data_IF_203931375600
#
_entry.id   IF_203931375600
#
_cell.length_a   1.000
_cell.length_b   1.000
_cell.length_c   1.000
_cell.angle_alpha   90.00
_cell.angle_beta   90.00
_cell.angle_gamma   90.00
#
_symmetry.space_group_name_H-M   'P 1'
#
loop_
_entity.id
_entity.type
_entity.pdbx_description
1 polymer ?
#
# COMPACT_ATOMS: atom_id res chain seq x y z
N UNK A 1 20.57 -2.81 0.57
CA UNK A 1 19.56 -3.28 1.34
C UNK A 1 18.69 -1.93 0.63
N UNK A 2 17.33 -2.26 0.18
CA UNK A 2 16.23 -1.57 -0.04
C UNK A 2 15.35 -1.32 0.70
N UNK A 3 14.87 -0.53 0.90
CA UNK A 3 14.26 0.09 2.55
C UNK A 3 12.80 -0.41 1.93
N UNK A 4 12.24 -0.63 3.14
CA UNK A 4 10.90 -0.43 3.34
C UNK A 4 9.70 0.98 2.44
N UNK A 5 8.65 0.97 1.90
CA UNK A 5 7.21 0.31 1.64
C UNK A 5 6.51 1.91 2.20
N UNK A 6 5.99 1.79 1.01
CA UNK A 6 4.63 2.95 0.94
C UNK A 6 3.77 3.10 -0.50
N UNK A 7 2.15 3.61 0.67
CA UNK A 7 1.18 3.05 -0.37
C UNK A 7 0.91 4.87 -0.99
N UNK A 8 0.40 4.24 -1.89
CA UNK A 8 -1.11 5.53 -2.45
C UNK A 8 -2.30 5.66 -2.34
N UNK A 9 -2.84 6.11 -2.32
CA UNK A 9 -4.33 6.30 -2.40
C UNK A 9 -4.62 6.93 -3.41
N UNK A 10 -6.04 6.93 -3.93
CA UNK A 10 -6.53 7.61 -4.95
C UNK A 10 -7.58 8.87 -4.69
N UNK A 11 -7.52 9.75 -4.93
CA UNK A 11 -8.55 11.30 -4.36
C UNK A 11 -9.74 10.64 -5.24
N UNK A 12 -10.98 10.56 -4.46
CA UNK A 12 -12.27 10.96 -5.06
C UNK A 12 -12.74 11.96 -5.12
N UNK A 13 -13.02 12.57 -6.95
CA UNK A 13 -13.89 14.07 -6.86
C UNK A 13 -14.52 13.43 -8.26
N UNK A 14 -15.57 14.23 -8.56
CA UNK A 14 -16.74 13.98 -9.32
C UNK A 14 -16.54 14.37 -10.74
N UNK A 15 -15.11 15.12 -11.22
CA UNK A 15 -14.82 15.61 -12.60
C UNK A 15 -14.01 14.24 -13.12
N UNK A 16 -14.62 12.97 -13.17
CA UNK A 16 -13.67 11.66 -13.31
C UNK A 16 -13.66 11.55 -15.10
N UNK A 17 -13.74 11.87 -16.08
CA UNK A 17 -13.42 11.02 -17.42
C UNK A 17 -11.87 10.54 -17.67
N UNK A 18 -11.03 11.03 -16.71
CA UNK A 18 -9.24 11.08 -16.94
C UNK A 18 -8.57 10.11 -16.07
N UNK A 19 -9.36 9.48 -15.09
CA UNK A 19 -8.95 8.50 -13.99
C UNK A 19 -8.01 7.19 -14.47
N UNK A 20 -8.66 6.16 -15.42
CA UNK A 20 -8.28 5.36 -15.63
C UNK A 20 -7.24 4.94 -16.31
N UNK A 21 -6.64 5.61 -17.40
CA UNK A 21 -5.30 5.68 -17.55
C UNK A 21 -3.73 5.63 -16.42
N UNK A 22 -4.26 6.15 -15.20
CA UNK A 22 -3.37 7.07 -14.55
C UNK A 22 -2.75 6.07 -13.71
N UNK A 23 -4.08 5.05 -12.93
CA UNK A 23 -3.62 4.33 -12.35
C UNK A 23 -2.40 3.01 -12.90
N UNK A 24 -2.70 2.21 -13.82
CA UNK A 24 -1.91 1.65 -14.38
C UNK A 24 0.04 1.95 -14.43
N UNK A 25 -0.35 3.22 -14.87
CA UNK A 25 1.20 3.77 -15.28
C UNK A 25 1.77 4.25 -14.21
N UNK A 26 1.35 4.76 -13.24
CA UNK A 26 1.72 5.34 -12.06
C UNK A 26 2.31 4.30 -10.94
N UNK A 27 1.72 2.95 -11.12
CA UNK A 27 2.13 1.89 -9.88
C UNK A 27 3.85 1.53 -10.37
N UNK A 28 3.81 1.26 -11.82
CA UNK A 28 4.61 1.06 -12.08
C UNK A 28 5.85 1.75 -11.41
N UNK A 29 6.14 3.36 -12.03
CA UNK A 29 6.83 4.60 -11.38
C UNK A 29 6.88 4.81 -9.83
N UNK A 30 6.03 4.53 -9.27
CA UNK A 30 5.64 4.45 -7.57
C UNK A 30 7.01 3.46 -7.51
N UNK A 31 6.81 2.00 -8.13
CA UNK A 31 7.56 1.24 -7.67
C UNK A 31 9.26 0.76 -7.79
N UNK A 32 9.08 2.22 -9.14
CA UNK A 32 11.07 2.25 -9.94
C UNK A 32 11.49 3.80 -8.85
N UNK A 33 10.67 4.22 -8.30
CA UNK A 33 10.68 5.36 -7.05
C UNK A 33 10.97 5.03 -5.77
N UNK A 34 10.67 3.86 -5.52
CA UNK A 34 10.58 2.87 -4.28
C UNK A 34 10.02 2.61 -3.11
N UNK A 35 8.87 3.02 -3.52
CA UNK A 35 7.70 2.37 -3.30
C UNK A 35 7.73 0.94 -3.01
N UNK A 36 7.20 0.45 -2.38
CA UNK A 36 7.14 -0.92 -1.25
C UNK A 36 5.94 -1.38 -0.80
N UNK A 37 5.49 -0.51 -0.41
CA UNK A 37 3.69 -0.86 0.50
C UNK A 37 2.13 -0.75 -0.65
N UNK A 38 1.79 -1.48 -1.00
CA UNK A 38 0.58 -0.84 -1.79
C UNK A 38 -0.50 -1.30 -1.39
N UNK A 39 -1.65 -0.37 -0.82
CA UNK A 39 -3.27 -0.84 -0.47
C UNK A 39 -3.88 -1.06 -2.18
N UNK A 40 -4.33 -2.12 -2.11
CA UNK A 40 -5.02 -2.79 -3.35
C UNK A 40 -6.34 -2.74 -2.93
N UNK A 41 -7.52 -2.05 -3.13
CA UNK A 41 -9.07 -2.02 -3.19
C UNK A 41 -9.46 -2.80 -4.20
N UNK A 42 -10.06 -3.70 -3.92
CA UNK A 42 -10.65 -4.66 -4.88
C UNK A 42 -11.87 -4.89 -5.03
N UNK A 43 -12.65 -4.46 -6.59
CA UNK A 43 -13.85 -4.45 -6.71
C UNK A 43 -14.30 -5.38 -7.90
N UNK A 44 -15.60 -6.41 -7.58
CA UNK A 44 -16.29 -6.75 -8.82
C UNK A 44 -17.09 -5.95 -8.98
N UNK A 45 -17.50 -5.58 -10.56
CA UNK A 45 -18.58 -4.93 -10.88
C UNK A 45 -20.24 -5.22 -10.91
N UNK A 46 -20.96 -4.06 -10.12
CA UNK A 46 -22.60 -4.41 -10.28
C UNK A 46 -22.68 -5.25 -11.15
N UNK A 47 -23.77 -6.20 -11.41
CA UNK A 47 -23.89 -6.93 -12.92
C UNK A 47 -23.74 -7.56 -13.78
N UNK A 48 -22.16 -7.69 -13.72
CA UNK A 48 -20.72 -8.05 -14.66
C UNK A 48 -21.52 -9.74 -14.25
N UNK A 49 -21.62 -10.42 -15.51
CA UNK A 49 -21.40 -11.73 -15.35
C UNK A 49 -19.84 -12.29 -15.61
N UNK A 50 -19.08 -11.96 -15.79
CA UNK A 50 -17.44 -12.21 -15.74
C UNK A 50 -16.76 -12.18 -14.66
N UNK A 51 -15.80 -12.80 -14.42
CA UNK A 51 -15.35 -13.08 -13.02
C UNK A 51 -14.09 -11.60 -12.92
N UNK A 52 -14.17 -10.58 -13.94
CA UNK A 52 -13.03 -9.46 -13.76
C UNK A 52 -13.09 -9.08 -12.31
N UNK A 53 -12.28 -8.54 -11.86
CA UNK A 53 -11.55 -8.16 -10.81
C UNK A 53 -11.14 -6.24 -11.23
N UNK A 54 -11.19 -5.65 -10.55
CA UNK A 54 -10.82 -4.30 -10.86
C UNK A 54 -10.17 -3.37 -9.49
N UNK A 55 -9.08 -2.58 -9.29
CA UNK A 55 -8.63 -1.99 -8.35
C UNK A 55 -10.21 -0.95 -8.22
N UNK A 56 -10.11 -0.44 -6.86
CA UNK A 56 -11.50 0.57 -6.91
C UNK A 56 -11.18 1.17 -6.01
N UNK A 57 -11.67 3.11 -5.89
CA UNK A 57 -11.54 3.49 -4.72
C UNK A 57 -12.64 4.68 -5.29
N UNK A 58 -13.90 4.42 -4.81
CA UNK A 58 -14.93 5.07 -5.26
C UNK A 58 -15.10 5.02 -6.94
N UNK A 59 -13.86 5.12 -7.50
CA UNK A 59 -14.46 4.53 -9.31
C UNK A 59 -13.69 3.64 -9.51
N UNK A 60 -14.46 2.65 -10.71
CA UNK A 60 -13.34 1.08 -11.33
C UNK A 60 -12.59 1.55 -11.88
N UNK A 61 -11.23 0.66 -12.13
CA UNK A 61 -10.05 1.24 -12.92
C UNK A 61 -10.70 0.33 -14.38
N UNK A 62 -9.99 1.03 -15.04
CA UNK A 62 -9.94 0.59 -16.83
C UNK A 62 -10.03 -1.12 -17.20
N UNK A 63 -8.37 -1.79 -16.13
CA UNK A 63 -7.81 -2.87 -16.41
C UNK A 63 -8.22 -3.43 -15.40
N UNK A 64 -8.05 -4.82 -15.69
CA UNK A 64 -8.13 -5.53 -14.35
C UNK A 64 -7.15 -6.24 -13.06
N UNK A 65 -7.17 -6.93 -12.23
CA UNK A 65 -6.29 -6.77 -11.55
C UNK A 65 -5.18 -7.92 -11.58
N UNK A 66 -5.78 -9.19 -12.46
CA UNK A 66 -4.95 -9.97 -13.29
C UNK A 66 -3.69 -9.33 -14.19
N UNK A 67 -3.75 -8.06 -14.94
CA UNK A 67 -2.81 -7.20 -15.71
C UNK A 67 -1.78 -6.92 -14.79
N UNK A 68 -2.12 -6.69 -13.70
CA UNK A 68 -1.21 -5.74 -12.74
C UNK A 68 -0.44 -6.72 -11.92
N UNK A 69 -1.07 -8.01 -11.07
CA UNK A 69 -0.09 -8.97 -10.39
C UNK A 69 1.35 -9.14 -10.67
N UNK A 70 1.64 -9.60 -12.13
CA UNK A 70 2.76 -9.56 -12.53
C UNK A 70 4.15 -8.63 -12.47
N UNK A 71 3.81 -7.61 -12.11
CA UNK A 71 4.92 -6.19 -11.73
C UNK A 71 5.15 -6.24 -10.40
N UNK A 72 4.72 -6.34 -9.16
CA UNK A 72 4.61 -6.33 -7.43
C UNK A 72 5.38 -6.96 -7.12
N UNK A 73 6.41 -7.50 -7.67
CA UNK A 73 7.19 -8.26 -7.26
C UNK A 73 8.32 -7.21 -6.36
N UNK A 74 9.11 -7.84 -5.38
CA UNK A 74 10.27 -7.05 -4.39
C UNK A 74 8.71 -6.09 -3.50
N UNK A 75 7.40 -6.18 -3.45
CA UNK A 75 6.60 -5.45 -2.77
C UNK A 75 6.35 -6.04 -1.88
N UNK A 76 5.47 -5.33 -0.90
CA UNK A 76 4.12 -5.96 0.16
C UNK A 76 2.46 -5.51 -0.48
N UNK A 77 1.92 -6.24 -1.24
CA UNK A 77 0.63 -5.79 -1.80
C UNK A 77 -0.26 -6.26 -0.56
N UNK A 78 -1.07 -5.47 -0.14
CA UNK A 78 -2.30 -5.50 0.85
C UNK A 78 -3.81 -5.66 -0.08
N UNK A 79 -4.17 -7.16 -0.53
CA UNK A 79 -5.21 -6.92 -0.99
C UNK A 79 -6.31 -6.56 0.33
N UNK A 80 -7.38 -5.46 -0.22
CA UNK A 80 -8.20 -4.93 1.46
C UNK A 80 -9.69 -4.62 0.23
N UNK A 81 -10.40 -3.96 1.27
CA UNK A 81 -11.78 -3.48 0.82
C UNK A 81 -12.77 -3.87 -0.08
N UNK A 82 -12.71 -5.57 -0.05
CA UNK A 82 -13.20 -5.81 -1.00
C UNK A 82 -14.69 -5.93 -1.37
N UNK A 83 -15.37 -5.31 -2.64
CA UNK A 83 -16.46 -4.92 -2.87
C UNK A 83 -17.16 -5.56 -4.24
N UNK A 84 -18.15 -6.42 -3.41
CA UNK A 84 -19.19 -7.22 -4.57
C UNK A 84 -18.45 -8.49 -5.40
N UNK A 85 -17.11 -8.93 -4.27
CA UNK A 85 -16.84 -10.37 -4.48
C UNK A 85 -18.09 -11.39 -3.55
N UNK A 86 -17.59 -12.86 -3.85
CA UNK A 86 -18.38 -13.70 -3.67
C UNK A 86 -17.17 -14.59 -3.03
N UNK A 87 -17.81 -15.92 -2.77
CA UNK A 87 -16.47 -16.59 -2.02
C UNK A 87 -15.78 -17.36 -3.39
N UNK A 88 -16.39 -17.72 -4.77
CA UNK A 88 -15.64 -18.12 -5.77
C UNK A 88 -14.90 -16.52 -6.23
N UNK A 89 -15.21 -15.69 -6.23
CA UNK A 89 -14.49 -14.74 -6.78
C UNK A 89 -13.16 -14.40 -5.54
N UNK A 90 -13.40 -14.87 -4.32
CA UNK A 90 -12.23 -14.68 -3.59
C UNK A 90 -10.99 -15.90 -4.04
N UNK A 91 -11.87 -17.06 -3.80
CA UNK A 91 -11.15 -18.11 -3.96
C UNK A 91 -10.10 -18.16 -5.51
N UNK A 92 -10.79 -17.71 -6.62
CA UNK A 92 -9.68 -17.14 -7.90
C UNK A 92 -8.91 -16.16 -7.52
N UNK A 93 -9.06 -14.92 -6.64
CA UNK A 93 -7.97 -14.05 -6.92
C UNK A 93 -7.15 -14.45 -6.06
N UNK A 94 -7.72 -15.12 -4.64
CA UNK A 94 -6.48 -15.98 -4.14
C UNK A 94 -5.21 -16.79 -4.70
N UNK A 95 -6.22 -17.80 -5.77
CA UNK A 95 -5.41 -18.75 -6.73
C UNK A 95 -4.14 -18.00 -7.49
N UNK A 96 -4.77 -17.07 -8.30
CA UNK A 96 -3.98 -16.14 -9.32
C UNK A 96 -3.27 -15.27 -8.55
N UNK A 97 -2.96 -14.63 -6.93
CA UNK A 97 -1.96 -13.97 -6.39
C UNK A 97 -0.75 -15.67 -6.41
N UNK A 98 -1.25 -16.89 -5.77
CA UNK A 98 -0.39 -17.79 -5.55
C UNK A 98 0.69 -18.04 -6.96
N UNK A 99 -0.52 -18.05 -7.92
CA UNK A 99 0.37 -18.51 -9.35
C UNK A 99 1.20 -17.39 -9.68
N UNK A 100 0.86 -16.37 -9.50
CA UNK A 100 1.91 -14.76 -9.72
C UNK A 100 3.15 -15.09 -8.68
N UNK A 101 2.82 -14.77 -7.56
CA UNK A 101 4.22 -14.92 -6.89
C UNK A 101 4.60 -16.44 -6.45
N UNK A 102 4.11 -17.61 -6.75
CA UNK A 102 4.66 -18.77 -6.77
C UNK A 102 5.45 -18.90 -5.40
N UNK A 103 6.87 -19.39 -5.48
CA UNK A 103 7.97 -19.75 -4.61
C UNK A 103 8.83 -18.30 -4.34
N UNK A 104 8.00 -16.99 -4.87
CA UNK A 104 8.28 -15.67 -4.06
C UNK A 104 7.70 -15.32 -2.84
N UNK A 105 6.74 -15.81 -2.65
CA UNK A 105 6.00 -15.34 -1.46
C UNK A 105 6.61 -16.09 -0.52
N UNK A 106 6.63 -14.71 0.56
CA UNK A 106 7.06 -14.66 2.47
C UNK A 106 5.74 -15.68 3.22
N UNK A 107 6.00 -17.03 3.56
CA UNK A 107 5.04 -17.38 4.50
C UNK A 107 4.81 -16.39 6.00
N UNK A 108 3.67 -16.66 6.31
CA UNK A 108 3.45 -15.87 7.25
C UNK A 108 3.52 -16.54 8.95
N UNK A 109 4.73 -17.83 8.74
CA UNK A 109 5.15 -18.25 9.54
C UNK A 109 6.71 -18.74 9.90
N UNK A 110 7.30 -17.68 8.84
CA UNK A 110 8.42 -16.74 8.91
C UNK A 110 8.90 -15.61 9.56
N UNK A 111 10.08 -15.73 10.02
CA UNK A 111 10.01 -15.03 10.63
C UNK A 111 11.08 -13.85 9.41
N UNK A 112 10.08 -12.35 9.76
CA UNK A 112 10.27 -11.32 8.54
C UNK A 112 11.33 -10.51 8.86
N UNK A 113 12.84 -10.66 8.11
CA UNK A 113 13.59 -10.18 8.59
C UNK A 113 15.03 -9.95 6.54
N UNK A 114 14.83 -8.78 6.17
CA UNK A 114 15.68 -8.78 4.95
C UNK A 114 16.46 -10.12 4.40
N UNK A 115 17.21 -10.25 5.59
CA UNK A 115 17.87 -11.58 5.50
C UNK A 115 17.31 -12.82 5.05
N UNK A 116 16.78 -13.37 6.22
CA UNK A 116 15.20 -13.91 6.11
C UNK A 116 14.79 -14.18 4.42
N UNK A 117 14.44 -13.25 3.89
CA UNK A 117 13.93 -13.00 2.86
C UNK A 117 14.95 -13.22 1.59
N UNK A 118 15.96 -12.72 1.98
CA UNK A 118 16.71 -13.06 0.90
C UNK A 118 17.52 -14.12 0.43
N UNK A 119 17.70 -14.78 2.18
CA UNK A 119 18.29 -16.56 1.78
C UNK A 119 17.20 -17.55 1.08
N UNK A 120 16.11 -17.49 1.59
CA UNK A 120 14.68 -17.84 1.24
C UNK A 120 14.21 -17.89 -0.68
N UNK A 121 14.96 -16.39 -1.14
CA UNK A 121 14.13 -16.27 -2.29
C UNK A 121 12.83 -15.47 -2.31
N UNK A 122 12.65 -15.17 -0.98
CA UNK A 122 11.13 -14.92 -0.94
C UNK A 122 11.63 -12.91 -1.27
N UNK A 123 10.21 -13.03 -2.27
CA UNK A 123 10.33 -11.87 -2.96
C UNK A 123 9.16 -10.58 -2.26
N UNK A 124 7.70 -11.23 -1.85
CA UNK A 124 6.64 -10.42 -1.47
C UNK A 124 6.30 -10.91 -0.41
N UNK A 125 5.91 -9.93 0.12
CA UNK A 125 4.90 -10.26 1.61
C UNK A 125 3.23 -9.82 1.24
N UNK A 126 2.92 -10.71 0.77
CA UNK A 126 1.35 -10.61 0.50
C UNK A 126 -0.09 -10.43 1.71
N UNK A 127 -0.91 -9.47 1.93
CA UNK A 127 -1.85 -9.62 3.11
C UNK A 127 -3.08 -9.56 2.15
N UNK A 128 -3.71 -10.18 2.71
CA UNK A 128 -5.04 -10.67 2.32
C UNK A 128 -6.42 -10.15 3.29
N UNK A 129 -6.83 -9.10 3.53
CA UNK A 129 -7.82 -8.76 4.36
C UNK A 129 -9.48 -9.39 4.21
N UNK A 130 -9.11 -10.79 3.89
CA UNK A 130 -10.33 -11.48 4.15
C UNK A 130 -10.31 -13.24 4.64
N UNK A 131 -11.11 -13.28 5.40
CA UNK A 131 -11.11 -15.03 6.36
C UNK A 131 -10.48 -15.85 5.50
N UNK A 132 -10.84 -16.13 4.54
CA UNK A 132 -10.54 -17.15 3.35
C UNK A 132 -8.87 -16.98 3.45
N UNK A 133 -8.00 -15.85 3.75
CA UNK A 133 -6.48 -15.90 4.00
C UNK A 133 -6.38 -16.78 5.05
N UNK A 134 -6.69 -16.94 6.43
CA UNK A 134 -6.23 -17.70 7.71
C UNK A 134 -5.87 -19.51 7.18
N UNK A 135 -6.71 -19.59 6.08
CA UNK A 135 -6.69 -21.19 5.86
C UNK A 135 -4.98 -21.32 4.84
N UNK A 136 -4.47 -19.87 4.14
CA UNK A 136 -3.79 -19.81 3.43
C UNK A 136 -2.17 -19.70 4.44
N UNK A 137 -1.37 -20.21 4.56
CA UNK A 137 -0.08 -20.13 5.25
C UNK A 137 0.89 -18.84 3.87
N UNK A 138 0.70 -19.00 2.70
CA UNK A 138 1.57 -17.80 1.68
C UNK A 138 0.55 -16.58 2.32
N UNK A 139 -0.34 -16.57 2.91
CA UNK A 139 -1.11 -15.35 2.52
C UNK A 139 -1.31 -14.21 4.23
N UNK A 140 -0.57 -13.30 4.60
CA UNK A 140 -0.49 -12.83 5.83
C UNK A 140 -2.11 -12.20 5.54
N UNK A 141 -2.19 -12.00 7.02
CA UNK A 141 -4.19 -11.50 7.43
C UNK A 141 -3.44 -10.35 7.35
N UNK A 142 -4.85 -9.21 7.89
CA UNK A 142 -4.71 -8.23 7.89
C UNK A 142 -3.44 -7.23 8.92
N UNK A 143 -3.23 -6.15 8.10
CA UNK A 143 -1.57 -4.99 9.16
C UNK A 143 -2.91 -3.95 9.74
N UNK A 144 -2.52 -4.39 10.68
CA UNK A 144 -3.01 -2.81 11.51
C UNK A 144 -2.59 -1.22 10.63
N UNK A 145 -3.17 -0.63 10.46
CA UNK A 145 -3.45 0.94 9.74
C UNK A 145 -3.84 2.17 10.80
N UNK A 146 -2.79 2.69 11.17
CA UNK A 146 -2.94 3.71 12.01
C UNK A 146 -2.95 4.92 11.76
N UNK A 147 -3.44 6.32 11.96
CA UNK A 147 -2.92 7.65 11.79
C UNK A 147 -2.09 8.12 12.41
N UNK A 148 -0.91 8.94 12.67
CA UNK A 148 0.41 9.52 12.75
C UNK A 148 0.22 9.99 13.91
N UNK A 149 -1.39 10.28 14.39
CA UNK A 149 -1.31 10.55 15.61
C UNK A 149 -2.15 9.93 16.96
N UNK A 150 -2.33 8.36 16.39
CA UNK A 150 -2.53 7.15 16.95
C UNK A 150 -1.86 6.09 17.02
N UNK A 151 -0.56 6.78 16.71
CA UNK A 151 0.35 5.20 17.18
C UNK A 151 0.62 5.07 18.17
N UNK A 152 0.18 3.89 18.38
CA UNK A 152 -0.10 2.59 19.49
C UNK A 152 0.92 1.39 19.03
N UNK A 153 2.07 1.31 19.76
CA UNK A 153 2.71 0.26 19.52
C UNK A 153 2.38 -1.00 19.50
N UNK A 154 2.23 -1.80 18.40
CA UNK A 154 2.25 -3.51 18.42
C UNK A 154 3.71 -3.77 18.32
N UNK A 155 4.11 -5.57 18.11
CA UNK A 155 5.03 -5.79 17.86
C UNK A 155 4.71 -6.43 16.34
N UNK A 156 5.31 -6.51 14.95
CA UNK A 156 5.04 -6.92 14.14
C UNK A 156 4.87 -5.13 12.83
N UNK A 157 4.24 -5.91 12.04
CA UNK A 157 3.93 -4.92 10.36
C UNK A 157 2.90 -3.80 11.47
N UNK A 158 2.86 -2.51 10.91
CA UNK A 158 1.91 -1.89 11.11
C UNK A 158 2.33 -0.51 9.71
N UNK A 159 1.05 0.04 9.43
CA UNK A 159 0.87 1.37 8.79
C UNK A 159 0.80 2.29 9.47
N UNK A 160 1.54 3.20 8.99
CA UNK A 160 1.34 4.73 10.06
C UNK A 160 0.90 6.08 8.23
N UNK A 161 -0.58 5.82 8.65
CA UNK A 161 -1.24 6.91 7.65
C UNK A 161 -0.48 8.65 7.78
N UNK A 162 -0.16 9.20 7.24
CA UNK A 162 -0.06 10.34 6.74
C UNK A 162 -1.08 11.28 5.90
N UNK A 163 -1.75 10.37 5.20
CA UNK A 163 -3.07 10.39 4.38
C UNK A 163 -4.12 11.64 4.89
N UNK A 164 -4.21 12.46 4.03
CA UNK A 164 -5.56 13.51 4.74
C UNK A 164 -6.69 13.47 3.17
N UNK A 165 -8.11 13.48 4.23
CA UNK A 165 -8.73 13.42 3.58
C UNK A 165 -9.76 14.89 3.69
N UNK A 166 -10.09 15.17 2.30
CA UNK A 166 -11.05 16.21 2.22
C UNK A 166 -12.82 15.86 3.15
N UNK A 167 -12.75 16.99 3.75
CA UNK A 167 -13.92 16.75 4.51
C UNK A 167 -15.30 17.64 3.44
N UNK A 168 -16.62 17.60 3.56
CA UNK A 168 -17.72 18.26 2.87
C UNK A 168 -17.29 19.85 3.28
N UNK A 169 -16.78 20.05 4.81
CA UNK A 169 -16.56 21.44 4.77
C UNK A 169 -15.41 22.18 4.30
N UNK A 170 -14.53 21.26 4.16
CA UNK A 170 -12.88 21.73 3.56
C UNK A 170 -13.34 22.02 1.92
N UNK A 171 -13.90 21.02 0.97
CA UNK A 171 -14.97 21.10 -0.20
C UNK A 171 -15.34 22.49 -0.38
N UNK A 172 -16.48 22.45 0.19
CA UNK A 172 -17.14 23.54 0.09
C UNK A 172 -16.43 25.40 0.75
N UNK A 173 -15.27 25.14 1.36
CA UNK A 173 -14.75 26.43 1.61
C UNK A 173 -13.85 26.59 0.44
N UNK A 174 -13.26 25.15 -0.39
CA UNK A 174 -12.38 25.44 -1.06
C UNK A 174 -12.20 25.37 -2.24
N UNK A 175 -13.59 25.16 -3.22
CA UNK A 175 -14.01 24.98 -4.07
C UNK A 175 -12.88 24.75 -5.46
N UNK A 176 -11.75 25.07 -5.18
CA UNK A 176 -11.20 25.49 -6.49
C UNK A 176 -10.27 24.52 -6.05
N UNK A 177 -9.53 24.24 -4.81
CA UNK A 177 -8.69 23.15 -4.98
C UNK A 177 -8.95 22.13 -5.24
N UNK A 178 -8.32 21.12 -5.30
CA UNK A 178 -7.93 19.57 -5.46
C UNK A 178 -7.39 18.87 -4.12
N UNK A 179 -7.60 17.43 -3.83
CA UNK A 179 -7.27 16.63 -2.73
C UNK A 179 -5.27 16.80 -3.01
N UNK A 180 -4.76 17.03 -4.42
CA UNK A 180 -3.14 17.32 -4.62
C UNK A 180 -3.11 18.52 -4.08
N UNK A 181 -3.80 19.55 -4.35
CA UNK A 181 -3.08 20.91 -3.44
C UNK A 181 -3.08 20.92 -1.89
N UNK A 182 -4.15 20.28 -1.08
CA UNK A 182 -4.14 20.50 -0.14
C UNK A 182 -3.39 19.62 0.80
N UNK A 183 -2.89 18.62 -0.10
CA UNK A 183 -1.65 17.61 0.41
C UNK A 183 -0.45 18.37 -0.18
N UNK A 184 -0.24 18.80 -0.82
CA UNK A 184 0.95 19.17 -1.58
C UNK A 184 1.35 20.88 -0.10
N UNK A 185 0.52 21.45 0.26
CA UNK A 185 0.59 22.37 0.97
C UNK A 185 0.68 21.90 2.30
N UNK A 186 0.41 20.74 2.69
CA UNK A 186 0.74 20.38 3.97
C UNK A 186 2.25 19.63 4.22
N UNK A 187 2.57 18.96 2.73
CA UNK A 187 4.23 17.91 2.90
C UNK A 187 5.00 18.75 3.56
N UNK A 188 5.70 20.05 3.35
CA UNK A 188 6.58 20.44 4.63
C UNK A 188 6.30 20.55 5.76
N UNK A 189 5.23 19.93 6.44
CA UNK A 189 5.39 19.70 7.61
C UNK A 189 5.57 18.25 8.20
N UNK A 190 4.52 17.57 7.13
CA UNK A 190 4.39 15.91 6.73
C UNK A 190 5.99 15.56 6.97
N UNK A 191 6.59 16.12 5.88
CA UNK A 191 7.85 15.53 5.97
C UNK A 191 9.21 15.53 6.93
N UNK A 192 8.52 16.83 7.99
CA UNK A 192 9.28 17.33 9.02
C UNK A 192 9.21 16.40 10.27
N UNK A 193 8.05 15.85 10.46
CA UNK A 193 7.37 14.96 11.45
C UNK A 193 8.28 13.54 10.83
N UNK A 194 8.32 13.18 9.26
CA UNK A 194 8.77 12.12 9.01
C UNK A 194 10.36 11.77 9.28
N UNK A 195 11.20 13.08 9.23
CA UNK A 195 12.48 13.16 9.54
C UNK A 195 12.65 12.97 11.05
N UNK A 196 12.17 12.89 11.83
CA UNK A 196 11.98 13.03 13.01
C UNK A 196 11.36 11.83 13.91
N UNK A 197 11.24 10.46 12.86
CA UNK A 197 10.80 9.14 13.00
C UNK A 197 11.69 8.28 13.42
N UNK A 198 11.71 7.32 14.01
CA UNK A 198 13.13 6.04 13.87
C UNK A 198 12.23 4.65 13.48
N UNK A 199 13.14 4.73 12.25
CA UNK A 199 12.62 3.05 11.42
C UNK A 199 13.13 2.34 12.71
N UNK A 200 12.24 0.99 12.34
CA UNK A 200 12.82 -0.67 12.95
C UNK A 200 12.14 -1.12 13.33
N UNK A 201 11.74 -2.34 14.67
CA UNK A 201 11.41 -3.38 14.98
C UNK A 201 10.72 -3.24 16.48
N UNK A 202 11.46 -1.71 16.87
CA UNK A 202 10.99 -1.58 18.48
C UNK A 202 9.71 -0.93 18.71
N UNK A 203 9.32 -1.26 19.72
CA UNK A 203 8.40 -0.51 20.00
C UNK A 203 7.69 0.91 20.08
N UNK A 204 9.03 1.96 19.71
CA UNK A 204 8.96 3.06 19.31
C UNK A 204 9.34 3.44 18.05
N UNK A 205 9.53 2.76 17.21
CA UNK A 205 9.73 2.60 15.75
C UNK A 205 8.68 2.24 14.56
N UNK A 206 8.54 3.39 13.62
CA UNK A 206 8.23 2.98 12.50
C UNK A 206 8.06 1.96 11.60
N UNK A 207 7.60 1.27 10.61
CA UNK A 207 8.17 0.43 9.54
C UNK A 207 7.53 0.69 8.58
N UNK A 208 5.85 1.08 8.39
CA UNK A 208 5.45 1.37 7.03
C UNK A 208 4.63 3.26 7.17
N UNK A 209 5.05 3.57 6.01
CA UNK A 209 4.58 4.97 6.26
C UNK A 209 3.74 5.42 4.72
N UNK A 210 2.46 5.35 5.15
CA UNK A 210 1.78 5.76 3.64
C UNK A 210 1.20 7.09 3.73
N UNK A 211 0.94 7.68 2.40
CA UNK A 211 0.98 9.03 2.09
C UNK A 211 0.35 8.93 0.56
N UNK A 212 -0.05 9.72 0.78
CA UNK A 212 -0.93 10.40 -0.86
C UNK A 212 0.42 10.95 -1.79
N UNK A 213 0.24 11.00 -3.12
CA UNK A 213 1.18 11.92 -3.94
C UNK A 213 2.68 11.86 -3.46
N UNK A 214 3.06 10.29 -3.33
CA UNK A 214 4.40 10.48 -2.93
C UNK A 214 5.29 10.67 -4.11
N UNK A 215 4.91 10.03 -5.08
CA UNK A 215 6.39 10.62 -6.34
C UNK A 215 6.22 11.99 -6.80
N UNK A 216 5.93 13.02 -5.97
CA UNK A 216 5.22 15.08 -6.55
C UNK A 216 5.85 15.39 -5.40
N UNK A 217 6.89 14.74 -4.50
CA UNK A 217 8.21 15.37 -3.30
C UNK A 217 9.04 14.69 -2.79
N UNK A 218 9.67 14.71 -1.89
CA UNK A 218 11.05 14.11 -1.31
C UNK A 218 10.47 13.22 -0.19
N UNK A 219 9.26 12.91 -0.62
CA UNK A 219 9.03 11.75 0.78
C UNK A 219 9.49 10.27 0.39
N UNK A 220 9.82 9.91 -0.38
CA UNK A 220 10.60 9.02 -0.42
C UNK A 220 11.95 8.74 -0.42
N UNK A 221 12.41 10.02 -0.63
CA UNK A 221 14.13 10.08 -0.31
C UNK A 221 14.23 9.89 1.14
N UNK A 222 12.94 10.57 1.38
CA UNK A 222 13.48 11.40 3.11
C UNK A 222 12.83 10.12 3.58
N UNK A 223 12.38 9.42 3.48
CA UNK A 223 11.64 8.03 4.18
C UNK A 223 12.88 6.67 4.17
N UNK A 224 13.38 6.78 2.73
CA UNK A 224 14.24 5.89 2.69
C UNK A 224 15.88 6.34 3.39
N UNK A 225 16.26 7.87 3.73
CA UNK A 225 16.84 8.56 3.95
C UNK A 225 16.82 7.71 6.04
N UNK A 226 15.93 7.74 6.34
CA UNK A 226 15.79 7.11 7.85
C UNK A 226 16.22 5.80 7.92
N UNK A 227 16.31 5.21 6.89
CA UNK A 227 17.27 3.61 7.54
C UNK A 227 18.68 4.25 7.51
N UNK A 228 19.19 4.95 7.13
CA UNK A 228 21.11 5.12 7.47
C UNK A 228 20.87 5.29 8.87
N UNK A 229 20.14 6.01 9.41
CA UNK A 229 20.37 6.00 11.11
C UNK A 229 19.89 4.60 11.65
N UNK A 230 19.82 3.45 11.20
CA UNK A 230 19.64 2.13 11.91
C UNK A 230 21.45 1.58 11.70
N UNK A 231 21.86 1.85 10.14
CA UNK A 231 23.19 1.51 9.69
C UNK A 231 23.99 2.06 11.08
N UNK A 232 24.39 3.60 10.95
CA UNK A 232 25.40 4.09 12.22
C UNK A 232 25.25 3.65 13.53
N UNK A 233 24.10 2.84 14.18
CA UNK A 233 24.11 2.29 15.31
C UNK A 233 24.38 1.13 15.39
N UNK A 234 24.87 0.57 13.94
CA UNK A 234 25.43 -0.87 14.23
C UNK A 234 27.10 -0.79 14.33
N UNK A 235 27.62 0.29 14.74
CA UNK A 235 28.91 0.24 14.61
C UNK A 235 29.27 0.93 16.22
#
# INVERSE_FOLDING_TARGET
PRSPLYVTFFPTHPRFRYFSSWISQQTFEQLDCGVRYCDLRIAHRPNDNSSDLYFYHGVYTTITVEVHQTELQDSHPVFSHFQGLNQELHTLLISTIKSVFNSKLCPKTDAVTLRSLWSSGYQAIVSYEHNLANCHTALWSHIPYWWANNVRRKRGFFVTGINLTEDLKYICSHPTESLKDMVMATYPTLLGWVREQKPGSGADSLNIIAADFVTESEFIPTVIALNENLLSRST
#
